data_IF_358638718618
#
_entry.id   IF_358638718618
#
_cell.length_a   1.000
_cell.length_b   1.000
_cell.length_c   1.000
_cell.angle_alpha   90.00
_cell.angle_beta   90.00
_cell.angle_gamma   90.00
#
_symmetry.space_group_name_H-M   'P 1'
#
loop_
_entity.id
_entity.type
_entity.pdbx_description
1 polymer ?
#
# COMPACT_ATOMS: atom_id res chain seq x y z
N UNK A 1 -18.12 -33.59 2.04
CA UNK A 1 -17.07 -33.72 1.72
C UNK A 1 -16.72 -32.39 0.75
N UNK A 2 -15.66 -31.70 0.76
CA UNK A 2 -15.38 -30.24 0.53
C UNK A 2 -14.65 -30.72 -0.80
N UNK A 3 -15.23 -30.00 -1.73
CA UNK A 3 -14.14 -29.69 -3.54
C UNK A 3 -13.91 -28.56 -3.18
N UNK A 4 -12.95 -28.25 -4.02
CA UNK A 4 -11.73 -26.88 -3.98
C UNK A 4 -10.94 -26.95 -5.32
N UNK A 5 -11.87 -25.82 -6.03
CA UNK A 5 -11.69 -25.69 -7.67
C UNK A 5 -10.65 -24.15 -7.22
N UNK A 6 -9.35 -24.21 -8.32
CA UNK A 6 -8.26 -23.23 -7.97
C UNK A 6 -8.30 -22.13 -9.27
N UNK A 7 -8.88 -21.21 -8.88
CA UNK A 7 -8.88 -20.13 -10.41
C UNK A 7 -7.70 -18.73 -10.08
N UNK A 8 -7.46 -18.39 -11.09
CA UNK A 8 -6.29 -17.37 -11.22
C UNK A 8 -6.48 -15.63 -11.34
N UNK A 9 -6.74 -14.77 -10.76
CA UNK A 9 -6.74 -13.58 -11.10
C UNK A 9 -5.32 -12.49 -10.84
N UNK A 10 -4.45 -12.75 -11.30
CA UNK A 10 -3.28 -11.79 -11.89
C UNK A 10 -2.68 -12.67 -11.19
N UNK A 11 -2.33 -11.99 -9.85
CA UNK A 11 -1.08 -12.36 -8.56
C UNK A 11 -1.85 -13.05 -7.78
N UNK A 12 -3.23 -13.18 -7.37
CA UNK A 12 -4.12 -13.49 -6.68
C UNK A 12 -4.73 -14.47 -6.93
N UNK A 13 -4.95 -15.81 -5.86
CA UNK A 13 -5.68 -17.01 -5.93
C UNK A 13 -6.70 -17.09 -6.18
N UNK A 14 -7.60 -17.24 -6.17
CA UNK A 14 -9.10 -17.67 -5.96
C UNK A 14 -9.63 -19.16 -5.76
N UNK A 15 -9.95 -19.58 -4.34
CA UNK A 15 -10.49 -21.17 -4.08
C UNK A 15 -11.65 -21.06 -3.99
N UNK A 16 -12.23 -21.42 -4.86
CA UNK A 16 -14.01 -21.74 -5.10
C UNK A 16 -14.12 -22.50 -3.95
N UNK A 17 -14.98 -22.83 -2.94
CA UNK A 17 -15.16 -24.07 -2.05
C UNK A 17 -16.64 -24.37 -2.30
N UNK A 18 -17.08 -26.14 -2.27
CA UNK A 18 -18.47 -25.93 -2.88
C UNK A 18 -18.30 -27.52 -1.32
N UNK A 19 -19.31 -27.72 -0.46
CA UNK A 19 -19.44 -28.33 0.18
C UNK A 19 -19.77 -28.25 1.70
N UNK A 20 -19.45 -28.73 2.44
CA UNK A 20 -18.91 -29.22 3.58
C UNK A 20 -17.65 -28.77 4.38
N UNK A 21 -17.37 -27.69 5.67
CA UNK A 21 -16.46 -27.51 5.73
C UNK A 21 -16.41 -28.05 7.25
N UNK A 22 -15.73 -29.73 7.88
CA UNK A 22 -15.16 -30.03 8.62
C UNK A 22 -14.50 -30.66 8.73
N UNK A 23 -13.96 -31.99 9.53
CA UNK A 23 -13.47 -32.81 9.92
C UNK A 23 -12.09 -33.17 8.96
N UNK A 24 -12.83 -33.45 7.89
CA UNK A 24 -12.59 -33.79 6.62
C UNK A 24 -12.10 -32.77 5.29
N UNK A 25 -12.02 -31.66 5.45
CA UNK A 25 -11.74 -30.44 4.77
C UNK A 25 -10.08 -30.18 5.26
N UNK A 26 -9.54 -31.26 5.60
CA UNK A 26 -7.61 -30.60 5.72
C UNK A 26 -6.91 -30.45 4.59
N UNK A 27 -7.81 -30.40 3.39
CA UNK A 27 -7.50 -30.46 1.75
C UNK A 27 -7.33 -28.67 1.73
N UNK A 28 -8.17 -28.10 2.36
CA UNK A 28 -8.13 -26.78 2.37
C UNK A 28 -6.62 -26.05 2.75
N UNK A 29 -6.39 -26.89 4.18
CA UNK A 29 -4.49 -26.35 4.36
C UNK A 29 -3.36 -26.58 3.33
N UNK A 30 -3.55 -28.28 2.96
CA UNK A 30 -3.14 -28.12 1.97
C UNK A 30 -2.69 -27.28 0.95
N UNK A 31 -4.34 -27.04 0.04
CA UNK A 31 -4.08 -26.27 -1.24
C UNK A 31 -3.44 -24.75 -0.99
N UNK A 32 -3.94 -24.61 0.26
CA UNK A 32 -3.36 -22.87 0.92
C UNK A 32 -1.63 -22.93 1.53
N UNK A 33 -1.36 -24.10 1.47
CA UNK A 33 0.01 -24.59 1.78
C UNK A 33 0.88 -24.78 0.38
N UNK A 34 0.45 -25.25 -0.50
CA UNK A 34 0.91 -25.15 -1.81
C UNK A 34 0.99 -23.94 -2.78
N UNK A 35 -0.47 -23.35 -2.33
CA UNK A 35 -0.23 -21.57 -3.15
C UNK A 35 0.49 -20.82 -2.30
N UNK A 36 1.02 -21.22 -1.17
CA UNK A 36 2.01 -20.40 -0.68
C UNK A 36 3.40 -20.52 -0.82
N UNK A 37 3.88 -22.21 -1.11
CA UNK A 37 5.18 -22.54 -1.40
C UNK A 37 4.91 -21.98 -2.92
N UNK A 38 4.52 -21.77 -3.91
CA UNK A 38 4.41 -21.14 -5.35
C UNK A 38 4.24 -19.62 -5.32
N UNK A 39 4.88 -19.50 -3.96
CA UNK A 39 4.34 -17.76 -3.62
C UNK A 39 3.37 -16.99 -4.01
N UNK A 40 2.20 -17.67 -3.98
CA UNK A 40 0.67 -17.10 -3.97
C UNK A 40 0.60 -16.37 -2.65
N UNK A 41 0.88 -15.47 -2.49
CA UNK A 41 0.54 -14.94 -0.73
C UNK A 41 -0.55 -14.11 -0.44
N UNK A 42 -1.47 -14.04 -1.65
CA UNK A 42 -2.67 -13.75 -1.86
C UNK A 42 -4.02 -14.37 -2.13
N UNK A 43 -4.83 -14.50 -1.29
CA UNK A 43 -5.48 -15.80 -1.97
C UNK A 43 -6.93 -15.23 -1.10
N UNK A 44 -8.19 -16.06 -1.89
CA UNK A 44 -9.84 -15.59 -1.89
C UNK A 44 -10.06 -16.63 -2.02
N UNK A 45 -10.98 -16.75 -0.84
CA UNK A 45 -12.17 -18.11 -0.90
C UNK A 45 -13.38 -17.76 -0.93
N UNK A 46 -13.68 -18.57 -1.50
CA UNK A 46 -15.18 -18.40 -2.58
C UNK A 46 -16.03 -19.21 -1.60
N UNK A 47 -17.14 -18.92 -0.86
CA UNK A 47 -17.87 -19.56 0.00
C UNK A 47 -19.52 -19.69 -0.82
N UNK A 48 -19.55 -19.02 -1.95
CA UNK A 48 -21.18 -19.52 -2.77
C UNK A 48 -21.55 -20.44 -2.72
N UNK A 49 -20.68 -21.88 -2.72
CA UNK A 49 -21.57 -23.06 -2.50
C UNK A 49 -21.11 -23.68 -1.60
N UNK A 50 -20.57 -23.38 -0.46
CA UNK A 50 -20.37 -23.79 1.32
C UNK A 50 -21.69 -23.96 1.74
N UNK A 51 -21.88 -25.36 1.79
CA UNK A 51 -23.35 -25.92 2.87
C UNK A 51 -23.12 -25.82 4.19
N UNK A 52 -22.17 -26.27 4.89
CA UNK A 52 -21.87 -26.40 5.93
C UNK A 52 -20.79 -25.95 6.67
N UNK A 53 -20.79 -24.94 7.63
CA UNK A 53 -19.23 -25.32 8.93
C UNK A 53 -19.29 -25.24 9.90
N UNK A 54 -19.05 -26.70 10.34
CA UNK A 54 -18.95 -27.25 12.25
C UNK A 54 -18.09 -26.20 12.97
N UNK A 55 -17.63 -27.30 14.09
CA UNK A 55 -16.58 -26.99 15.09
C UNK A 55 -15.36 -27.28 14.82
N UNK A 56 -15.40 -27.95 14.17
CA UNK A 56 -14.28 -28.78 13.53
C UNK A 56 -13.50 -27.64 12.37
N UNK A 57 -14.73 -27.67 11.40
CA UNK A 57 -14.42 -26.73 10.20
C UNK A 57 -13.63 -25.27 10.15
N UNK A 58 -14.63 -24.82 11.60
CA UNK A 58 -13.97 -23.53 12.13
C UNK A 58 -12.58 -23.75 12.71
N UNK A 59 -12.08 -24.57 13.05
CA UNK A 59 -10.33 -24.93 13.26
C UNK A 59 -9.65 -24.77 12.02
N UNK A 60 -9.92 -25.49 11.12
CA UNK A 60 -9.85 -26.03 10.07
C UNK A 60 -9.31 -24.15 9.09
N UNK A 61 -10.63 -23.76 9.38
CA UNK A 61 -10.57 -22.27 8.58
C UNK A 61 -9.61 -21.42 9.40
N UNK A 62 -9.57 -21.67 10.41
CA UNK A 62 -8.37 -20.84 11.44
C UNK A 62 -7.09 -21.16 11.56
N UNK A 63 -7.07 -22.43 10.83
CA UNK A 63 -5.48 -23.38 11.07
C UNK A 63 -4.71 -22.45 9.16
N UNK A 64 -6.03 -22.80 8.32
CA UNK A 64 -5.75 -22.50 6.82
C UNK A 64 -5.61 -20.51 6.98
N UNK A 65 -6.18 -19.58 7.77
CA UNK A 65 -6.01 -18.51 7.85
C UNK A 65 -4.45 -17.93 8.63
N UNK A 66 -4.46 -18.74 9.45
CA UNK A 66 -2.95 -18.29 9.99
C UNK A 66 -2.32 -18.62 9.14
N UNK A 67 -1.78 -19.89 8.67
CA UNK A 67 -0.99 -20.44 7.86
C UNK A 67 -0.50 -19.15 6.53
N UNK A 68 -1.65 -18.39 6.10
CA UNK A 68 -1.34 -17.45 5.23
C UNK A 68 -0.68 -16.46 5.96
N UNK A 69 -0.99 -15.96 7.42
CA UNK A 69 -0.56 -14.47 8.15
C UNK A 69 0.93 -14.80 8.37
N UNK A 70 1.18 -16.31 8.29
CA UNK A 70 2.53 -16.55 8.71
C UNK A 70 3.75 -17.17 7.70
N UNK A 71 2.82 -16.51 6.54
CA UNK A 71 3.52 -16.27 5.65
C UNK A 71 3.78 -14.87 5.09
N UNK A 72 3.00 -14.39 5.77
CA UNK A 72 3.09 -12.49 5.10
C UNK A 72 2.16 -12.13 4.31
N UNK A 73 1.07 -13.40 4.30
CA UNK A 73 0.48 -13.57 3.12
C UNK A 73 -1.29 -12.80 3.75
N UNK A 74 -2.09 -12.90 2.59
CA UNK A 74 -3.50 -12.07 2.95
C UNK A 74 -4.37 -12.95 2.52
N UNK A 75 -5.56 -13.20 3.08
CA UNK A 75 -6.32 -13.77 3.15
C UNK A 75 -7.59 -13.43 3.24
N UNK A 76 -8.88 -13.53 1.92
CA UNK A 76 -10.15 -13.18 2.05
C UNK A 76 -11.21 -14.17 2.03
N UNK A 77 -12.36 -13.84 2.70
CA UNK A 77 -13.48 -14.52 2.42
C UNK A 77 -14.41 -13.65 1.56
N UNK A 78 -15.33 -14.47 0.33
CA UNK A 78 -16.66 -13.90 -0.21
C UNK A 78 -17.53 -14.71 -0.08
N UNK A 79 -18.70 -14.17 -0.39
CA UNK A 79 -20.23 -15.03 -0.34
C UNK A 79 -20.27 -15.76 -0.04
N UNK A 80 -20.04 -15.24 1.73
CA UNK A 80 -20.55 -15.97 3.02
C UNK A 80 -21.90 -16.39 3.13
N UNK A 81 -22.72 -17.83 2.95
CA UNK A 81 -23.62 -18.24 3.39
C UNK A 81 -24.45 -17.15 4.65
N UNK A 82 -25.46 -16.70 4.62
CA UNK A 82 -26.73 -16.17 5.92
C UNK A 82 -26.00 -16.83 7.13
N UNK A 83 -26.36 -17.80 6.98
CA UNK A 83 -26.22 -19.17 8.30
C UNK A 83 -24.61 -19.54 8.24
N UNK A 84 -24.04 -19.16 8.19
CA UNK A 84 -22.55 -19.50 8.29
C UNK A 84 -21.87 -18.10 8.88
N UNK A 85 -22.41 -17.32 8.54
CA UNK A 85 -21.88 -15.87 8.89
C UNK A 85 -22.12 -15.25 9.71
N UNK A 86 -23.54 -15.75 10.61
CA UNK A 86 -23.91 -16.07 12.14
C UNK A 86 -23.13 -17.09 12.76
N UNK A 87 -22.79 -18.04 12.22
CA UNK A 87 -21.70 -19.10 13.00
C UNK A 87 -20.38 -18.16 13.44
N UNK A 88 -19.81 -17.40 12.37
CA UNK A 88 -18.37 -16.97 12.50
C UNK A 88 -19.02 -15.68 13.41
N UNK A 89 -20.22 -14.74 12.95
CA UNK A 89 -20.24 -13.64 14.13
C UNK A 89 -20.78 -14.33 15.89
N UNK A 90 -21.08 -15.31 16.36
CA UNK A 90 -21.13 -16.30 17.18
C UNK A 90 -19.79 -16.29 18.22
N UNK A 91 -18.54 -16.92 17.09
CA UNK A 91 -17.00 -16.81 17.46
C UNK A 91 -16.31 -15.74 17.23
N UNK A 92 -16.53 -14.72 16.93
CA UNK A 92 -15.84 -13.06 16.56
C UNK A 92 -15.23 -13.27 16.04
N UNK A 93 -15.22 -14.52 14.62
CA UNK A 93 -14.23 -14.67 13.57
C UNK A 93 -14.53 -13.94 12.42
N UNK A 94 -15.87 -13.23 12.55
CA UNK A 94 -16.43 -11.87 11.31
C UNK A 94 -15.32 -10.80 11.24
N UNK A 95 -14.83 -10.46 12.87
CA UNK A 95 -13.89 -9.08 13.04
C UNK A 95 -12.73 -9.56 12.47
N UNK A 96 -12.07 -10.60 12.51
CA UNK A 96 -10.95 -11.13 12.75
C UNK A 96 -10.63 -11.23 11.21
N UNK A 97 -11.67 -11.78 10.41
CA UNK A 97 -11.82 -12.39 8.62
C UNK A 97 -12.16 -11.02 7.94
N UNK A 98 -11.02 -10.71 6.88
CA UNK A 98 -11.54 -9.56 5.88
C UNK A 98 -12.78 -10.62 5.08
N UNK A 99 -14.23 -10.09 5.43
CA UNK A 99 -15.25 -10.59 4.11
C UNK A 99 -15.89 -9.75 3.73
N UNK A 100 -15.86 -9.79 2.07
CA UNK A 100 -16.68 -9.62 1.26
C UNK A 100 -17.76 -9.83 0.81
N UNK A 101 -18.57 -8.92 0.36
CA UNK A 101 -19.79 -9.86 -0.32
C UNK A 101 -19.79 -10.21 -1.84
N UNK A 102 -18.55 -9.70 -2.57
CA UNK A 102 -18.55 -10.13 -4.15
C UNK A 102 -16.74 -10.36 -4.30
N UNK A 103 -16.58 -10.98 -5.20
CA UNK A 103 -15.19 -11.11 -5.82
C UNK A 103 -14.47 -9.60 -6.32
N UNK A 104 -15.48 -8.84 -7.17
CA UNK A 104 -15.04 -8.03 -7.32
C UNK A 104 -14.30 -7.02 -6.59
N UNK A 105 -15.32 -6.80 -5.51
CA UNK A 105 -14.99 -5.42 -4.12
C UNK A 105 -13.48 -6.60 -3.83
N UNK A 106 -13.59 -8.17 -3.84
CA UNK A 106 -12.39 -8.32 -3.03
C UNK A 106 -11.22 -8.16 -3.34
N UNK A 107 -11.27 -8.40 -4.91
CA UNK A 107 -9.95 -7.73 -5.76
C UNK A 107 -9.43 -6.46 -5.72
N UNK A 108 -10.43 -5.47 -6.28
CA UNK A 108 -10.24 -4.42 -5.69
C UNK A 108 -9.76 -4.32 -4.54
N UNK A 109 -9.51 -4.29 -3.78
CA UNK A 109 -9.35 -4.57 -1.96
C UNK A 109 -7.63 -4.54 -1.83
N UNK A 110 -7.70 -6.16 -2.53
CA UNK A 110 -6.10 -6.33 -2.89
C UNK A 110 -5.19 -6.09 -3.66
N UNK A 111 -5.67 -5.30 -4.55
CA UNK A 111 -4.80 -4.29 -5.61
C UNK A 111 -4.93 -2.96 -4.88
N UNK A 112 -5.83 -2.24 -4.30
CA UNK A 112 -5.66 -1.08 -3.28
C UNK A 112 -4.45 -0.83 -1.98
N UNK A 113 -4.39 -2.06 -1.44
CA UNK A 113 -3.78 -2.57 -0.26
C UNK A 113 -2.21 -2.54 -0.82
N UNK A 114 -2.03 -3.45 -1.58
CA UNK A 114 -1.06 -3.67 -3.21
C UNK A 114 -0.33 -2.17 -3.47
N UNK A 115 -0.92 -1.78 -3.53
CA UNK A 115 -0.75 -0.17 -4.16
C UNK A 115 -0.01 0.83 -2.85
N UNK A 116 -0.79 0.80 -1.99
CA UNK A 116 -0.52 1.02 -0.78
C UNK A 116 0.75 0.35 0.04
N UNK A 117 0.95 -1.25 0.04
CA UNK A 117 2.08 -1.85 0.41
C UNK A 117 3.11 -1.50 -1.14
N UNK A 118 3.13 -1.16 -1.96
CA UNK A 118 4.07 -0.53 -3.11
C UNK A 118 4.69 0.46 -3.12
N UNK A 119 3.71 1.61 -2.96
CA UNK A 119 4.07 2.76 -2.12
C UNK A 119 4.74 2.94 -0.92
N UNK A 120 4.57 2.21 0.10
CA UNK A 120 5.13 2.14 1.50
C UNK A 120 6.48 1.12 1.23
N UNK A 121 6.98 0.39 0.36
CA UNK A 121 7.87 -0.19 0.13
C UNK A 121 8.66 0.82 -0.78
N UNK A 122 7.84 1.04 -1.53
CA UNK A 122 8.97 2.29 -2.28
C UNK A 122 8.97 3.83 -1.67
N UNK A 123 8.78 3.73 -0.38
CA UNK A 123 9.64 4.69 0.52
C UNK A 123 10.56 4.15 1.60
N UNK A 124 10.96 3.33 1.06
CA UNK A 124 12.44 2.48 1.20
C UNK A 124 13.42 3.37 0.42
N UNK A 125 13.46 4.51 0.40
CA UNK A 125 14.52 5.74 0.68
C UNK A 125 15.72 5.52 -0.67
N UNK A 126 15.89 4.54 -1.55
CA UNK A 126 16.80 4.63 -2.50
C UNK A 126 16.64 4.34 -3.72
N UNK A 127 15.51 4.08 -4.65
CA UNK A 127 14.97 3.85 -5.80
C UNK A 127 13.80 4.74 -6.40
N UNK A 128 13.18 5.81 -5.96
CA UNK A 128 12.53 6.94 -6.97
C UNK A 128 13.42 7.56 -7.33
N UNK A 129 13.30 7.76 -8.41
CA UNK A 129 13.94 8.32 -9.64
C UNK A 129 13.68 10.13 -9.29
N UNK A 130 14.49 10.93 -9.05
CA UNK A 130 14.41 12.03 -8.26
C UNK A 130 14.45 13.30 -9.70
N UNK A 131 13.56 14.12 -10.38
CA UNK A 131 13.62 15.46 -10.88
C UNK A 131 13.94 15.75 -10.05
N UNK A 132 15.51 16.88 -10.81
CA UNK A 132 15.56 17.83 -10.87
C UNK A 132 15.21 18.92 -11.18
N UNK A 133 14.37 19.93 -10.36
CA UNK A 133 13.28 21.03 -10.67
C UNK A 133 13.92 21.98 -9.50
N UNK A 134 13.86 23.10 -9.89
CA UNK A 134 14.10 24.28 -9.61
C UNK A 134 12.78 25.65 -9.25
N UNK A 135 11.87 24.99 -8.89
CA UNK A 135 10.59 25.33 -8.74
C UNK A 135 10.33 26.35 -7.06
N UNK A 136 9.66 27.21 -6.74
CA UNK A 136 9.48 27.82 -5.45
C UNK A 136 8.33 26.37 -4.61
N UNK A 137 8.30 26.74 -3.82
CA UNK A 137 7.46 26.22 -2.54
C UNK A 137 7.60 27.09 -1.18
N UNK A 138 6.36 27.25 -0.92
CA UNK A 138 6.09 27.72 0.68
C UNK A 138 5.82 26.66 1.59
N UNK A 139 6.23 27.04 2.29
CA UNK A 139 5.87 26.13 3.62
C UNK A 139 5.82 26.73 4.89
N UNK A 140 5.42 26.12 6.17
CA UNK A 140 5.15 26.59 7.55
C UNK A 140 4.59 25.37 8.51
N UNK A 141 5.24 25.28 9.60
CA UNK A 141 5.00 24.67 10.95
C UNK A 141 3.31 24.73 11.41
N UNK A 142 2.86 23.84 11.55
CA UNK A 142 1.41 23.75 12.25
C UNK A 142 1.46 24.74 13.13
N UNK A 143 0.77 26.00 12.79
CA UNK A 143 -0.15 26.95 13.86
C UNK A 143 1.23 28.00 13.87
N UNK A 144 2.37 28.07 12.53
CA UNK A 144 2.60 29.54 12.70
C UNK A 144 1.40 30.15 11.35
N UNK A 145 1.54 31.44 11.62
CA UNK A 145 0.95 32.49 10.49
C UNK A 145 0.88 32.60 9.15
N UNK A 146 2.14 33.01 8.81
CA UNK A 146 2.86 32.70 7.77
C UNK A 146 3.53 31.46 6.77
N UNK A 147 3.73 31.44 6.00
CA UNK A 147 4.33 31.06 4.91
C UNK A 147 5.64 31.20 4.82
N UNK A 148 7.03 30.90 4.69
CA UNK A 148 8.08 31.06 4.52
C UNK A 148 8.46 30.04 3.18
N UNK A 149 9.16 30.87 2.54
CA UNK A 149 9.32 30.57 0.70
C UNK A 149 10.93 29.93 0.99
N UNK A 150 11.10 28.84 -0.58
CA UNK A 150 12.33 28.06 -0.18
C UNK A 150 12.05 27.63 -1.37
N UNK A 151 13.20 26.54 -2.15
CA UNK A 151 13.41 26.14 -3.47
C UNK A 151 13.77 24.79 -3.21
N UNK A 152 12.46 24.43 -3.94
CA UNK A 152 12.99 22.78 -4.66
C UNK A 152 14.13 22.48 -5.57
N UNK A 153 14.87 21.73 -4.90
CA UNK A 153 16.15 21.20 -6.02
C UNK A 153 15.82 19.93 -6.49
N UNK A 154 15.07 19.03 -6.02
CA UNK A 154 14.37 17.78 -6.47
C UNK A 154 13.07 17.58 -6.25
N UNK A 155 12.59 16.75 -6.43
CA UNK A 155 11.17 16.24 -6.33
C UNK A 155 11.10 14.37 -6.96
N UNK A 156 10.67 13.86 -5.78
CA UNK A 156 10.18 12.16 -5.89
C UNK A 156 8.20 12.57 -6.17
N UNK A 157 8.02 10.79 -6.02
CA UNK A 157 7.11 10.50 -6.30
C UNK A 157 6.80 10.58 -4.40
N UNK A 158 7.26 10.53 -3.38
CA UNK A 158 6.91 10.54 -1.55
C UNK A 158 7.91 11.79 -0.95
N UNK A 159 8.35 12.66 -2.01
CA UNK A 159 8.94 13.73 -1.30
C UNK A 159 10.17 14.46 -2.01
N UNK A 160 10.40 16.01 -1.06
CA UNK A 160 11.15 16.77 -1.86
C UNK A 160 12.22 16.92 -1.27
N UNK A 161 13.31 17.57 -1.74
CA UNK A 161 14.45 18.03 -1.09
C UNK A 161 14.59 19.67 -1.65
N UNK A 162 14.33 20.54 -0.75
CA UNK A 162 14.44 21.96 -0.49
C UNK A 162 15.63 22.81 0.17
N UNK A 163 16.25 23.84 -0.58
CA UNK A 163 16.91 24.77 -0.16
C UNK A 163 16.19 25.81 0.48
N UNK A 164 15.99 26.30 1.68
CA UNK A 164 15.41 27.58 2.37
C UNK A 164 16.14 28.29 3.45
N UNK A 165 16.09 29.20 3.81
CA UNK A 165 16.45 30.20 5.01
C UNK A 165 16.25 29.64 6.48
N UNK A 166 14.88 29.47 6.54
CA UNK A 166 14.13 28.05 7.30
C UNK A 166 13.94 27.37 7.10
N UNK A 167 15.01 26.49 7.93
CA UNK A 167 14.18 25.26 8.49
C UNK A 167 13.48 24.44 9.49
N UNK A 168 13.61 23.73 9.63
CA UNK A 168 12.58 22.74 10.98
C UNK A 168 13.41 21.53 11.35
N UNK A 169 13.17 21.12 12.88
CA UNK A 169 13.58 20.02 13.01
C UNK A 169 12.92 18.69 12.17
N UNK A 170 14.12 17.08 12.71
CA UNK A 170 13.69 16.02 11.84
C UNK A 170 12.19 15.97 12.99
N UNK A 171 11.31 14.93 12.22
CA UNK A 171 10.05 15.11 12.30
C UNK A 171 8.78 16.00 12.69
N UNK A 172 9.57 17.28 11.97
CA UNK A 172 8.60 18.49 12.45
C UNK A 172 7.38 18.13 11.10
N UNK A 173 6.05 18.39 11.81
CA UNK A 173 5.02 18.42 10.53
C UNK A 173 4.86 19.56 9.81
N UNK A 174 4.86 20.00 8.49
CA UNK A 174 4.69 21.02 7.87
C UNK A 174 3.47 21.61 6.87
N UNK A 175 2.86 22.34 6.30
CA UNK A 175 1.39 22.52 5.52
C UNK A 175 2.72 22.90 4.50
N UNK A 176 2.69 22.27 3.41
CA UNK A 176 3.44 23.29 2.21
C UNK A 176 2.35 23.48 0.98
N UNK A 177 2.65 24.25 0.06
CA UNK A 177 2.21 24.78 -1.32
C UNK A 177 3.13 24.49 -2.15
N UNK A 178 2.61 23.91 -3.38
CA UNK A 178 3.54 23.36 -4.57
C UNK A 178 2.76 24.08 -5.65
N UNK A 179 3.57 24.71 -6.90
CA UNK A 179 3.33 24.71 -8.16
C UNK A 179 3.78 23.63 -9.19
N UNK A 180 2.80 22.68 -9.75
CA UNK A 180 3.77 21.75 -10.61
C UNK A 180 2.67 22.00 -11.88
N UNK A 181 3.51 22.91 -12.93
CA UNK A 181 2.45 23.19 -14.16
C UNK A 181 3.29 22.35 -15.45
N UNK A 182 2.55 21.78 -16.47
CA UNK A 182 1.03 22.69 -16.74
C UNK A 182 -0.70 22.04 -15.35
N UNK A 183 0.32 20.81 -15.23
CA UNK A 183 -0.59 19.68 -14.42
C UNK A 183 0.64 18.92 -13.45
N UNK A 184 -0.19 18.74 -12.07
CA UNK A 184 -1.63 18.80 -11.90
C UNK A 184 -1.89 20.30 -11.08
N UNK A 185 -1.22 21.34 -11.38
CA UNK A 185 -1.31 23.07 -10.80
C UNK A 185 -0.76 22.59 -9.11
N UNK A 186 -1.51 23.75 -8.52
CA UNK A 186 -1.14 24.28 -7.22
C UNK A 186 -1.51 22.97 -5.93
N UNK A 187 -0.69 22.52 -5.85
CA UNK A 187 -0.75 21.29 -4.79
C UNK A 187 -0.50 21.48 -3.20
N UNK A 188 -1.40 21.40 -2.22
CA UNK A 188 -1.23 21.62 -0.86
C UNK A 188 -1.42 20.10 -0.20
N UNK A 189 -0.16 20.12 0.69
CA UNK A 189 -0.15 18.88 1.37
C UNK A 189 0.36 19.38 2.59
N UNK A 190 0.82 18.13 3.12
CA UNK A 190 1.18 18.10 4.81
C UNK A 190 2.47 17.15 4.32
N UNK A 191 3.56 17.59 4.95
CA UNK A 191 4.54 16.83 4.85
C UNK A 191 5.45 16.70 6.48
N UNK A 192 6.65 15.98 6.51
CA UNK A 192 7.88 15.85 7.79
C UNK A 192 9.06 15.90 7.08
N UNK A 193 9.76 16.81 7.77
CA UNK A 193 11.22 16.50 8.02
C UNK A 193 11.47 15.82 7.56
N UNK A 194 12.22 14.92 6.88
CA UNK A 194 12.96 13.72 7.36
C UNK A 194 14.61 13.57 7.03
N UNK A 195 15.01 14.61 6.85
CA UNK A 195 16.22 14.62 6.36
C UNK A 195 17.10 16.46 6.98
N UNK A 196 18.30 16.80 7.04
CA UNK A 196 18.37 18.09 7.38
C UNK A 196 20.37 17.99 6.47
N UNK A 197 20.38 19.11 5.99
CA UNK A 197 21.25 19.35 5.02
C UNK A 197 22.44 19.61 5.94
N UNK A 198 23.58 19.03 5.73
CA UNK A 198 24.84 19.14 6.72
C UNK A 198 25.62 20.01 5.87
N UNK A 199 25.59 21.51 5.93
CA UNK A 199 27.19 22.14 5.68
C UNK A 199 28.31 21.69 5.25
N UNK A 200 28.79 20.57 6.13
CA UNK A 200 30.03 20.09 5.94
C UNK A 200 30.34 19.48 5.27
N UNK A 201 28.83 18.44 4.40
CA UNK A 201 29.02 17.84 3.64
C UNK A 201 28.73 18.17 2.63
N UNK A 202 27.15 18.91 2.13
CA UNK A 202 26.64 20.02 0.96
C UNK A 202 26.43 21.13 1.49
N UNK A 203 27.72 22.53 1.17
CA UNK A 203 27.83 23.52 1.86
C UNK A 203 26.70 24.49 0.70
N UNK A 204 26.87 23.98 -0.70
CA UNK A 204 26.18 24.54 -1.87
C UNK A 204 24.56 24.50 -1.84
N UNK A 205 23.93 23.57 -0.98
CA UNK A 205 22.35 23.56 -0.47
C UNK A 205 22.26 23.52 0.69
N UNK A 206 23.14 24.26 1.97
CA UNK A 206 22.96 24.59 3.03
C UNK A 206 22.43 25.91 2.98
N UNK A 207 21.47 26.41 3.88
CA UNK A 207 20.66 25.15 4.50
C UNK A 207 19.73 25.03 3.58
N UNK A 208 19.03 23.90 4.20
CA UNK A 208 18.72 22.71 3.15
C UNK A 208 17.89 21.76 3.95
N UNK A 209 16.42 20.96 3.62
CA UNK A 209 15.88 20.23 4.17
C UNK A 209 15.25 18.51 3.31
N UNK A 210 15.15 17.90 3.67
CA UNK A 210 14.41 16.87 3.09
C UNK A 210 12.81 17.13 3.71
N UNK A 211 11.78 16.98 3.00
CA UNK A 211 10.61 16.40 3.65
C UNK A 211 9.66 15.79 2.78
N UNK A 212 9.42 14.81 3.56
CA UNK A 212 8.36 13.62 3.28
C UNK A 212 7.32 14.24 3.21
N UNK A 213 6.45 13.85 1.87
CA UNK A 213 4.67 13.70 1.87
C UNK A 213 3.80 12.73 2.59
N UNK A 214 2.44 13.58 3.50
CA UNK A 214 1.88 12.69 4.47
C UNK A 214 0.74 12.30 2.99
N UNK A 215 0.36 11.59 2.69
CA UNK A 215 -0.40 11.14 1.77
C UNK A 215 -1.68 10.92 2.23
N UNK A 216 -2.64 11.49 2.01
CA UNK A 216 -4.13 12.18 2.30
C UNK A 216 -5.45 11.37 1.05
N UNK A 217 -4.83 11.15 -0.04
CA UNK A 217 -5.63 10.78 -1.33
C UNK A 217 -5.06 10.36 -2.12
N UNK A 218 -5.33 9.45 -2.34
CA UNK A 218 -4.59 8.47 -3.71
C UNK A 218 -4.65 9.09 -4.84
N UNK A 219 -5.22 9.81 -5.35
CA UNK A 219 -5.48 11.20 -6.78
C UNK A 219 -4.26 11.67 -6.85
N UNK A 220 -3.92 12.71 -5.35
CA UNK A 220 -3.06 13.58 -5.44
C UNK A 220 -1.69 12.96 -6.12
N UNK A 221 -1.48 11.87 -4.64
CA UNK A 221 -0.31 10.84 -5.16
C UNK A 221 -0.07 9.92 -7.01
N UNK A 222 -1.04 9.63 -7.15
CA UNK A 222 -0.76 9.68 -8.51
C UNK A 222 -0.63 10.98 -9.70
N UNK A 223 -1.05 11.59 -9.32
CA UNK A 223 -0.55 13.03 -10.55
C UNK A 223 0.56 13.76 -9.71
N UNK A 224 1.18 13.43 -8.56
CA UNK A 224 2.80 13.51 -8.14
C UNK A 224 3.84 12.90 -9.45
N UNK A 225 3.10 11.28 -8.89
CA UNK A 225 3.70 10.30 -9.81
C UNK A 225 4.30 10.53 -11.32
N UNK A 226 2.79 10.60 -11.91
CA UNK A 226 2.62 10.94 -13.27
C UNK A 226 3.13 12.33 -13.81
N UNK A 227 3.49 13.16 -12.64
CA UNK A 227 4.19 14.73 -12.89
C UNK A 227 5.74 14.16 -13.04
N UNK A 228 5.99 13.39 -12.28
CA UNK A 228 8.14 12.82 -12.42
C UNK A 228 8.14 12.23 -13.37
N UNK A 229 7.35 11.34 -13.57
CA UNK A 229 7.58 10.33 -14.53
C UNK A 229 7.51 10.98 -16.00
N UNK A 230 6.58 12.05 -16.03
CA UNK A 230 6.36 12.79 -17.29
C UNK A 230 7.87 13.36 -17.62
N UNK A 231 8.22 14.50 -16.36
CA UNK A 231 9.40 15.44 -17.00
C UNK A 231 11.16 14.73 -16.51
N UNK A 232 11.28 13.84 -15.89
CA UNK A 232 12.26 12.70 -15.81
C UNK A 232 12.78 12.80 -17.59
N UNK A 233 14.34 12.71 -17.66
CA UNK A 233 14.58 12.76 -18.39
C UNK A 233 14.63 11.57 -19.30
N UNK A 234 14.26 11.35 -20.31
CA UNK A 234 14.90 9.66 -20.94
C UNK A 234 16.27 9.40 -20.77
N UNK A 235 15.90 8.40 -19.93
CA UNK A 235 16.79 7.70 -19.40
C UNK A 235 17.46 6.91 -20.59
N UNK A 236 19.01 7.62 -21.40
CA UNK A 236 19.55 6.70 -22.44
C UNK A 236 19.89 5.61 -21.58
N UNK A 237 19.50 4.50 -22.20
CA UNK A 237 19.98 2.89 -22.11
C UNK A 237 21.63 3.18 -22.14
N UNK A 238 22.34 3.45 -21.31
CA UNK A 238 23.04 2.94 -21.23
C UNK A 238 22.97 1.74 -20.54
N UNK A 239 23.02 0.80 -21.96
CA UNK A 239 23.58 -0.53 -21.95
C UNK A 239 25.00 -0.34 -21.43
N UNK A 240 25.62 -1.24 -20.32
CA UNK A 240 26.76 -1.14 -19.75
C UNK A 240 26.85 -2.63 -20.08
N UNK A 241 28.28 -3.03 -20.44
CA UNK A 241 28.27 -4.26 -20.88
C UNK A 241 28.21 -5.67 -19.93
#
# INVERSE_FOLDING_TARGET
>A
MLEISLRRADSIIILDLAGDIDVDSSDLIEKIGWCLAQEYTDIICNFENVNLLNYTGLSVLTVAYKNVLNHKGRISFIKIPAHIKKILAMVGLDTVFEIYEDEETALKCFEEDRIIAEIQRMHLRRRFKRLPIGIGIEFKAKGEAEFNEGKVLNISAVGILLFAEKTYPLGQPLDIRLKLLPKPGLLELTATVVWLVQKEIQPQIYPGMGIEFHTTDSQTQKNIIAFVERNLPLSSTSECP
#
